data_IF_841598528024
#
_entry.id   IF_841598528024
#
_cell.length_a   1.000
_cell.length_b   1.000
_cell.length_c   1.000
_cell.angle_alpha   90.00
_cell.angle_beta   90.00
_cell.angle_gamma   90.00
#
_symmetry.space_group_name_H-M   'P 1'
#
loop_
_entity.id
_entity.type
_entity.pdbx_description
1 polymer ?
#
# COMPACT_ATOMS: atom_id res chain seq x y z
N UNK A 1 -7.03 -9.68 -6.14
CA UNK A 1 -7.71 -8.74 -7.30
C UNK A 1 -6.98 -7.19 -6.49
N UNK A 2 -6.76 -6.38 -7.38
CA UNK A 2 -6.64 -5.52 -7.06
C UNK A 2 -7.38 -4.05 -7.73
N UNK A 3 -8.53 -3.00 -7.21
CA UNK A 3 -9.44 -2.23 -7.97
C UNK A 3 -9.44 -1.02 -7.75
N UNK A 4 -9.78 -0.15 -8.28
CA UNK A 4 -10.09 1.44 -7.90
C UNK A 4 -11.32 1.68 -7.54
N UNK A 5 -11.46 2.22 -6.14
CA UNK A 5 -13.13 1.83 -5.64
C UNK A 5 -13.19 3.88 -5.24
N UNK A 6 -14.39 4.33 -5.04
CA UNK A 6 -14.74 5.63 -4.46
C UNK A 6 -15.08 5.03 -2.95
N UNK A 7 -14.79 6.02 -2.06
CA UNK A 7 -15.13 6.10 -0.56
C UNK A 7 -16.38 7.07 -0.51
N UNK A 8 -16.87 7.32 0.41
CA UNK A 8 -17.54 8.37 1.09
C UNK A 8 -17.28 9.25 0.71
N UNK A 9 -18.09 10.55 -0.27
CA UNK A 9 -17.81 11.70 -0.23
C UNK A 9 -16.62 12.17 -1.53
N UNK A 10 -16.90 11.23 -2.34
CA UNK A 10 -15.97 10.79 -3.86
C UNK A 10 -14.23 10.71 -3.43
N UNK A 11 -14.25 9.97 -1.95
CA UNK A 11 -12.36 9.89 -1.71
C UNK A 11 -12.05 9.04 -2.55
N UNK A 12 -10.74 8.83 -3.40
CA UNK A 12 -10.29 7.82 -4.20
C UNK A 12 -9.38 6.76 -3.35
N UNK A 13 -9.68 5.47 -3.86
CA UNK A 13 -9.11 3.94 -2.64
C UNK A 13 -8.97 3.31 -3.63
N UNK A 14 -8.08 2.11 -2.86
CA UNK A 14 -7.80 1.20 -3.46
C UNK A 14 -8.42 -0.04 -2.95
N UNK A 15 -9.03 -0.75 -3.41
CA UNK A 15 -9.46 -2.20 -2.77
C UNK A 15 -8.26 -3.36 -2.95
N UNK A 16 -7.73 -3.97 -2.32
CA UNK A 16 -6.94 -5.17 -2.30
C UNK A 16 -8.00 -6.31 -1.99
N UNK A 17 -8.26 -7.45 -2.48
CA UNK A 17 -8.59 -8.78 -2.21
C UNK A 17 -7.68 -9.25 -2.51
N UNK A 18 -6.94 -10.03 -1.16
CA UNK A 18 -6.01 -11.00 -1.16
C UNK A 18 -6.57 -12.26 -0.88
N UNK A 19 -5.39 -13.03 -0.65
CA UNK A 19 -5.64 -14.73 -0.16
C UNK A 19 -5.65 -14.49 1.47
N UNK A 20 -6.67 -15.53 1.99
CA UNK A 20 -6.70 -15.57 3.52
C UNK A 20 -5.96 -16.43 3.87
N UNK A 21 -4.77 -16.25 4.38
CA UNK A 21 -4.11 -17.37 4.24
C UNK A 21 -2.66 -16.51 5.85
N UNK A 22 -2.00 -17.26 6.16
CA UNK A 22 -0.67 -17.13 7.59
C UNK A 22 0.02 -15.82 7.06
N UNK A 23 0.61 -15.76 5.63
CA UNK A 23 1.33 -14.85 5.50
C UNK A 23 0.96 -13.49 5.59
N UNK A 24 -0.63 -13.53 5.20
CA UNK A 24 -1.56 -12.09 4.72
C UNK A 24 -2.45 -11.99 6.60
N UNK A 25 -2.08 -12.56 7.48
CA UNK A 25 -3.26 -12.59 9.07
C UNK A 25 -2.37 -11.05 9.20
N UNK A 26 -1.17 -10.48 9.25
CA UNK A 26 -0.65 -9.59 9.70
C UNK A 26 -0.56 -8.39 8.88
N UNK A 27 -0.96 -8.77 7.55
CA UNK A 27 -0.76 -7.52 6.45
C UNK A 27 -1.35 -6.27 7.13
N UNK A 28 -2.39 -6.08 7.34
CA UNK A 28 -3.09 -5.11 8.33
C UNK A 28 -2.85 -4.45 9.54
N UNK A 29 -2.06 -4.98 10.40
CA UNK A 29 -1.55 -4.50 11.48
C UNK A 29 -0.07 -3.82 10.90
N UNK A 30 0.78 -4.39 10.16
CA UNK A 30 2.06 -4.33 9.22
C UNK A 30 1.71 -2.78 8.93
N UNK A 31 0.67 -2.74 7.91
CA UNK A 31 0.51 -1.16 6.67
C UNK A 31 0.01 -0.27 8.35
N UNK A 32 -0.72 -0.45 9.10
CA UNK A 32 -1.62 0.41 10.33
C UNK A 32 -0.23 0.34 11.37
N UNK A 33 1.10 0.03 11.42
CA UNK A 33 2.28 -0.05 12.32
C UNK A 33 3.01 0.87 11.45
N UNK A 34 3.27 0.95 10.06
CA UNK A 34 4.32 1.56 9.12
C UNK A 34 3.53 3.18 8.74
N UNK A 35 2.28 3.07 8.57
CA UNK A 35 1.72 4.62 8.53
C UNK A 35 2.09 5.64 7.77
N UNK A 36 2.88 5.62 6.93
CA UNK A 36 3.01 6.52 5.61
C UNK A 36 4.30 6.56 5.70
N UNK A 37 5.16 5.45 6.38
CA UNK A 37 6.91 5.46 6.56
C UNK A 37 6.80 4.83 5.82
N UNK A 38 6.83 4.55 4.43
CA UNK A 38 7.04 3.90 3.05
C UNK A 38 6.38 2.37 2.87
N UNK A 39 5.28 2.97 3.15
CA UNK A 39 4.02 2.12 3.18
C UNK A 39 2.95 3.06 2.82
N UNK A 40 1.79 2.31 1.78
CA UNK A 40 0.72 3.29 2.06
C UNK A 40 -0.08 3.51 3.10
N UNK A 41 -1.25 4.32 3.19
CA UNK A 41 -2.25 4.53 4.30
C UNK A 41 -3.20 3.26 4.01
N UNK A 42 -3.55 2.72 5.54
CA UNK A 42 -4.38 1.49 5.55
C UNK A 42 -6.05 2.72 5.67
N UNK A 43 -6.76 2.35 5.09
CA UNK A 43 -7.85 3.24 5.12
C UNK A 43 -9.26 2.50 5.94
N UNK A 44 -9.22 0.72 5.80
CA UNK A 44 -10.16 0.26 6.34
C UNK A 44 -9.06 -1.20 5.97
N UNK A 45 -10.01 -2.37 6.94
CA UNK A 45 -9.49 -3.61 6.99
C UNK A 45 -10.98 -4.66 7.41
N UNK A 46 -10.99 -5.84 6.26
CA UNK A 46 -11.06 -7.49 6.86
C UNK A 46 -10.72 -7.94 6.37
N UNK A 47 -9.67 -8.58 7.87
CA UNK A 47 -8.47 -9.52 7.07
C UNK A 47 -9.39 -10.63 7.28
N UNK A 48 -10.58 -11.20 7.96
CA UNK A 48 -11.19 -12.66 7.73
C UNK A 48 -11.73 -13.01 6.14
N UNK A 49 -12.34 -11.58 5.41
CA UNK A 49 -12.71 -12.04 4.10
C UNK A 49 -11.03 -11.52 3.36
N UNK A 50 -9.81 -11.15 3.68
CA UNK A 50 -8.72 -10.89 3.11
C UNK A 50 -8.58 -9.50 2.04
N UNK A 51 -9.83 -8.69 2.79
CA UNK A 51 -9.88 -7.13 2.01
C UNK A 51 -9.08 -6.17 3.15
N UNK A 52 -8.71 -4.88 1.98
CA UNK A 52 -7.86 -4.36 2.49
C UNK A 52 -8.42 -3.04 1.94
N UNK A 53 -8.81 -1.67 2.36
CA UNK A 53 -8.87 -0.53 1.24
C UNK A 53 -7.62 0.53 1.81
N UNK A 54 -7.08 0.34 0.85
CA UNK A 54 -5.53 2.00 0.53
C UNK A 54 -5.96 2.88 0.19
N UNK A 55 -5.07 3.92 0.62
CA UNK A 55 -4.86 5.11 -0.13
C UNK A 55 -4.70 5.09 -1.72
N UNK A 56 -4.81 5.72 -2.74
CA UNK A 56 -5.16 5.58 -4.51
C UNK A 56 -3.20 6.14 -4.08
N UNK A 57 -2.61 5.53 -4.59
CA UNK A 57 -1.45 5.77 -5.11
C UNK A 57 -1.05 6.07 -6.60
N UNK A 58 -0.48 6.87 -7.18
CA UNK A 58 -0.18 7.67 -8.53
C UNK A 58 0.47 5.76 -9.16
N UNK A 59 0.04 4.54 -9.42
CA UNK A 59 0.09 3.16 -9.40
C UNK A 59 0.79 3.14 -11.15
N UNK A 60 0.57 4.67 -11.74
CA UNK A 60 1.08 4.59 -13.12
C UNK A 60 2.67 5.37 -13.47
N UNK A 61 3.24 5.27 -12.35
CA UNK A 61 5.02 5.83 -12.17
C UNK A 61 5.31 4.82 -11.44
N UNK A 62 5.79 3.49 -11.41
CA UNK A 62 6.65 2.51 -11.03
C UNK A 62 7.72 3.06 -10.70
N UNK A 63 8.49 2.64 -9.48
CA UNK A 63 9.77 2.88 -8.86
C UNK A 63 10.39 2.92 -10.28
N UNK A 64 10.70 1.64 -11.12
CA UNK A 64 11.41 1.14 -12.26
C UNK A 64 11.55 2.15 -13.82
N UNK A 65 10.38 2.79 -13.44
CA UNK A 65 10.09 3.75 -14.58
C UNK A 65 10.72 4.71 -14.73
N UNK A 66 11.76 5.07 -13.56
CA UNK A 66 12.50 6.38 -13.20
C UNK A 66 13.87 5.67 -13.74
N UNK A 67 14.50 7.23 -14.04
CA UNK A 67 16.45 6.83 -14.68
C UNK A 67 16.56 5.83 -13.36
N UNK A 68 17.59 5.06 -13.53
CA UNK A 68 18.19 3.65 -12.58
C UNK A 68 18.62 4.67 -11.49
N UNK A 69 19.27 6.13 -11.41
CA UNK A 69 19.92 6.48 -10.37
C UNK A 69 18.97 6.80 -9.28
N UNK A 70 17.91 7.82 -10.11
CA UNK A 70 16.95 8.68 -9.32
C UNK A 70 15.79 7.21 -8.58
N UNK A 71 15.86 6.10 -9.46
CA UNK A 71 15.30 4.76 -8.99
C UNK A 71 16.21 4.52 -7.51
N UNK A 72 17.06 4.37 -7.72
CA UNK A 72 18.30 4.12 -6.17
C UNK A 72 18.18 5.11 -5.29
N UNK A 73 18.17 6.29 -5.53
CA UNK A 73 18.07 7.36 -4.49
C UNK A 73 16.66 7.35 -3.46
N UNK A 74 15.56 7.00 -4.06
CA UNK A 74 14.32 7.29 -4.14
C UNK A 74 14.08 5.79 -3.27
N UNK A 75 14.64 3.94 -3.36
CA UNK A 75 14.60 3.32 -2.64
C UNK A 75 15.88 3.37 -1.54
N UNK A 76 16.92 3.89 -1.62
CA UNK A 76 17.55 3.70 -0.16
C UNK A 76 17.20 4.66 0.60
N UNK A 77 16.49 6.04 0.51
CA UNK A 77 15.99 6.85 1.23
C UNK A 77 14.15 6.22 1.94
N UNK A 78 13.67 5.55 1.26
CA UNK A 78 12.70 4.53 1.99
C UNK A 78 13.30 3.46 2.78
N UNK A 79 14.72 2.86 2.60
CA UNK A 79 14.92 1.72 3.08
C UNK A 79 15.11 2.80 4.42
N UNK A 80 16.17 4.04 4.59
CA UNK A 80 16.48 4.64 5.91
C UNK A 80 15.61 4.83 6.57
N UNK A 81 14.42 5.33 6.46
CA UNK A 81 13.03 5.27 7.04
C UNK A 81 12.35 4.45 7.62
N UNK A 82 12.87 2.95 7.43
CA UNK A 82 12.45 1.64 7.93
C UNK A 82 13.10 0.93 9.28
N UNK A 83 14.50 1.83 9.53
CA UNK A 83 15.32 2.09 10.23
C UNK A 83 14.97 3.01 11.55
#
# INVERSE_FOLDING_TARGET
>A
LVAYVRGAADSSAVLNAGLVAPETAHEHAALAHWAVRGAVLLLGADPAAGFLLLERLHWDIPLRSLAEVKGMLEATSLLRRLW
#
